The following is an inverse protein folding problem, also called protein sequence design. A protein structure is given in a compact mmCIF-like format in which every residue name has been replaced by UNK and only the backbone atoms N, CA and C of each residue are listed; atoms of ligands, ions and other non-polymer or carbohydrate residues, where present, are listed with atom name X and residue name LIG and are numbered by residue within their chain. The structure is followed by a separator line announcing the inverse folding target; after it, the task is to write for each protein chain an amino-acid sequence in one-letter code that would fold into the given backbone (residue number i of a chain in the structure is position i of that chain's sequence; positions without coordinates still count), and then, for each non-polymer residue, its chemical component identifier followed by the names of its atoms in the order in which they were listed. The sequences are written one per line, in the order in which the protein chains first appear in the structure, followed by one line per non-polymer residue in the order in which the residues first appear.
data_IF_331986353064
#
_entry.id   IF_331986353064
#
_cell.length_a   1.000
_cell.length_b   1.000
_cell.length_c   1.000
_cell.angle_alpha   90.00
_cell.angle_beta   90.00
_cell.angle_gamma   90.00
#
_symmetry.space_group_name_H-M   'P 1'
#
loop_
_entity.id
_entity.type
_entity.pdbx_description
1 polymer ?
#
# COMPACT_ATOMS: atom_id res chain seq x y z
N UNK A 1 9.84 -12.95 30.51
CA UNK A 1 8.96 -13.91 29.71
C UNK A 1 7.97 -12.33 28.90
N UNK A 2 8.87 -12.02 28.07
CA UNK A 2 8.00 -11.10 27.32
C UNK A 2 6.65 -11.54 26.27
N UNK A 3 5.69 -11.33 26.22
CA UNK A 3 4.63 -11.46 25.64
C UNK A 3 4.77 -12.02 24.22
N UNK A 4 4.78 -13.26 24.04
CA UNK A 4 4.31 -13.72 22.77
C UNK A 4 2.90 -13.47 22.12
N UNK A 5 2.40 -13.17 22.68
CA UNK A 5 0.95 -12.46 22.80
C UNK A 5 0.51 -11.61 21.80
N UNK A 6 1.92 -10.09 22.02
CA UNK A 6 1.58 -9.10 21.20
C UNK A 6 2.30 -8.88 20.09
N UNK A 7 3.23 -9.95 19.82
CA UNK A 7 3.99 -10.53 18.63
C UNK A 7 3.46 -11.16 17.50
N UNK A 8 1.64 -11.51 18.11
CA UNK A 8 1.04 -12.63 17.28
C UNK A 8 -0.07 -11.31 17.05
N UNK A 9 -0.21 -10.50 17.79
CA UNK A 9 -1.52 -9.48 17.32
C UNK A 9 -0.98 -8.58 16.69
N UNK A 10 0.30 -8.06 16.27
CA UNK A 10 0.64 -7.86 15.59
C UNK A 10 1.05 -7.91 14.23
N UNK A 11 0.87 -9.80 14.16
CA UNK A 11 0.69 -10.43 13.26
C UNK A 11 -0.61 -10.23 12.60
N UNK A 12 -1.33 -9.76 13.45
CA UNK A 12 -3.46 -9.72 13.00
C UNK A 12 -3.19 -8.02 11.83
N UNK A 13 -2.29 -7.45 11.43
CA UNK A 13 -2.05 -6.40 10.77
C UNK A 13 -1.90 -6.62 9.20
N UNK A 14 -1.98 -4.99 8.35
CA UNK A 14 -1.90 -5.64 6.92
C UNK A 14 -0.58 -5.64 6.99
N UNK A 15 0.21 -6.55 5.71
CA UNK A 15 1.83 -6.57 6.06
C UNK A 15 1.95 -7.58 4.53
N UNK A 16 3.21 -6.94 4.19
CA UNK A 16 3.70 -7.49 2.98
C UNK A 16 4.05 -9.05 2.35
N UNK A 17 3.66 -10.06 1.32
CA UNK A 17 4.14 -10.63 1.37
C UNK A 17 5.03 -11.11 -0.19
N UNK A 18 6.25 -12.03 0.30
CA UNK A 18 6.72 -12.35 -1.10
C UNK A 18 6.18 -13.12 -2.33
N UNK A 19 6.03 -12.25 -3.19
CA UNK A 19 5.47 -13.02 -4.49
C UNK A 19 6.71 -14.11 -4.43
N UNK A 20 6.30 -15.18 -4.37
CA UNK A 20 7.44 -16.25 -5.10
C UNK A 20 7.35 -17.27 -5.73
N UNK A 21 6.62 -16.53 -6.99
CA UNK A 21 7.04 -16.90 -8.50
C UNK A 21 6.90 -14.84 -9.21
N UNK A 22 7.90 -14.40 -9.33
CA UNK A 22 7.91 -13.85 -11.10
C UNK A 22 7.78 -14.30 -12.29
N UNK A 23 8.23 -15.29 -12.07
CA UNK A 23 9.05 -15.92 -13.26
C UNK A 23 7.96 -16.09 -14.50
N UNK A 24 8.26 -15.02 -15.15
CA UNK A 24 7.25 -14.98 -16.80
C UNK A 24 6.33 -14.11 -16.98
N UNK A 25 6.25 -13.03 -16.10
CA UNK A 25 5.61 -11.64 -15.66
C UNK A 25 6.77 -10.23 -16.47
N UNK A 26 6.26 -10.17 -17.72
CA UNK A 26 7.62 -9.01 -18.37
C UNK A 26 6.44 -7.63 -18.37
N UNK A 27 6.90 -7.08 -16.92
CA UNK A 27 6.17 -5.84 -16.13
C UNK A 27 8.15 -5.04 -16.13
N UNK A 28 7.77 -4.10 -16.67
CA UNK A 28 9.22 -3.12 -15.93
C UNK A 28 9.13 -2.85 -14.82
N UNK A 29 7.87 -2.97 -14.06
CA UNK A 29 7.75 -2.64 -12.45
C UNK A 29 7.96 -4.41 -11.83
N UNK A 30 8.39 -3.81 -11.05
CA UNK A 30 8.67 -5.29 -9.40
C UNK A 30 6.86 -5.56 -8.82
N UNK A 31 7.05 -6.16 -8.91
CA UNK A 31 5.58 -6.70 -8.20
C UNK A 31 5.78 -7.00 -6.51
N UNK A 32 5.00 -6.56 -5.39
CA UNK A 32 4.79 -7.22 -4.19
C UNK A 32 3.42 -7.63 -4.05
N UNK A 33 2.86 -8.53 -2.84
CA UNK A 33 2.41 -8.88 -2.79
C UNK A 33 1.88 -7.88 -1.25
N UNK A 34 0.21 -8.03 -0.75
CA UNK A 34 0.05 -7.33 0.29
C UNK A 34 -1.34 -8.09 1.09
N UNK A 35 -1.34 -8.69 2.48
CA UNK A 35 -2.25 -9.16 2.84
C UNK A 35 -2.82 -8.10 3.96
N UNK A 36 -4.29 -7.93 3.52
CA UNK A 36 -5.35 -7.08 4.31
C UNK A 36 -5.61 -7.77 5.77
N UNK A 37 -6.31 -6.92 6.28
CA UNK A 37 -7.08 -7.17 7.94
C UNK A 37 -7.67 -8.15 7.66
N UNK A 38 -8.71 -8.59 6.63
CA UNK A 38 -9.24 -9.61 6.39
C UNK A 38 -9.01 -10.63 6.18
N UNK A 39 -7.24 -10.60 5.70
CA UNK A 39 -6.28 -11.84 5.15
C UNK A 39 -6.54 -12.30 3.77
N UNK A 40 -7.38 -11.38 3.20
CA UNK A 40 -7.62 -10.87 1.97
C UNK A 40 -5.98 -11.08 0.79
N UNK A 41 -5.56 -11.32 0.24
CA UNK A 41 -4.34 -11.06 -1.01
C UNK A 41 -4.40 -10.05 -1.61
N UNK A 42 -3.51 -8.77 -1.98
CA UNK A 42 -3.73 -8.02 -3.01
C UNK A 42 -2.33 -8.05 -3.93
N UNK A 43 -2.23 -8.18 -4.96
CA UNK A 43 -1.13 -7.72 -6.01
C UNK A 43 -0.73 -6.36 -6.38
N UNK A 44 0.40 -5.81 -6.06
CA UNK A 44 0.43 -3.88 -5.99
C UNK A 44 1.59 -4.19 -7.48
N UNK A 45 1.48 -3.26 -7.54
CA UNK A 45 3.19 -2.85 -8.76
C UNK A 45 4.26 -2.04 -8.03
N UNK A 46 5.17 -1.86 -7.70
CA UNK A 46 6.38 -1.43 -7.08
C UNK A 46 6.58 -0.26 -7.99
N UNK A 47 6.35 0.58 -7.37
CA UNK A 47 6.80 2.32 -8.26
C UNK A 47 7.53 3.31 -7.29
N UNK A 48 8.71 4.22 -8.07
CA UNK A 48 9.33 5.04 -7.57
C UNK A 48 8.29 6.04 -6.22
N UNK A 49 8.26 6.62 -5.55
CA UNK A 49 7.75 7.85 -4.70
C UNK A 49 8.13 9.11 -5.98
N UNK A 50 7.06 9.50 -6.81
CA UNK A 50 6.92 10.86 -7.35
C UNK A 50 5.90 10.98 -7.76
N UNK A 51 5.67 12.64 -8.02
CA UNK A 51 4.26 12.96 -8.87
C UNK A 51 3.76 12.23 -10.21
N UNK A 52 4.91 12.29 -10.79
CA UNK A 52 4.68 11.89 -11.92
C UNK A 52 3.79 10.46 -12.21
N UNK A 53 4.81 9.09 -11.40
CA UNK A 53 3.51 8.02 -11.10
C UNK A 53 2.37 8.11 -10.36
N UNK A 54 2.55 9.05 -9.54
CA UNK A 54 1.18 9.18 -8.81
C UNK A 54 -0.04 9.75 -9.56
N UNK A 55 0.34 10.88 -10.08
CA UNK A 55 -0.73 11.39 -11.38
C UNK A 55 -1.29 10.61 -12.64
N UNK A 56 0.01 9.87 -12.72
CA UNK A 56 -0.80 8.72 -14.35
C UNK A 56 -1.39 7.64 -13.97
N UNK A 57 -1.80 7.64 -12.73
CA UNK A 57 -2.63 6.62 -11.45
C UNK A 57 -4.24 6.89 -11.40
N UNK A 58 -4.97 6.47 -11.85
CA UNK A 58 -6.19 6.08 -12.37
C UNK A 58 -6.96 4.65 -11.51
N UNK A 59 -8.22 4.72 -11.20
CA UNK A 59 -9.12 3.55 -10.77
C UNK A 59 -7.90 2.39 -9.90
N UNK A 60 -7.58 2.99 -9.17
CA UNK A 60 -6.84 2.33 -8.08
C UNK A 60 -6.55 2.48 -6.98
N UNK A 61 -6.54 1.39 -5.96
CA UNK A 61 -5.55 1.79 -4.57
C UNK A 61 -4.45 1.83 -4.43
N UNK A 62 -3.57 2.84 -3.71
CA UNK A 62 -2.22 3.02 -3.74
C UNK A 62 -1.77 3.55 -2.27
N UNK A 63 -0.60 2.72 -2.33
CA UNK A 63 -0.03 2.44 -0.61
C UNK A 63 0.97 3.17 -1.10
N UNK A 64 1.42 4.37 0.03
CA UNK A 64 2.83 4.90 -0.02
C UNK A 64 3.67 4.05 1.70
N UNK A 65 4.39 3.41 0.82
CA UNK A 65 5.23 2.44 1.33
C UNK A 65 6.48 3.13 1.91
N UNK A 66 6.70 2.30 3.08
CA UNK A 66 8.32 2.80 3.43
C UNK A 66 8.99 1.13 3.95
N UNK A 67 10.22 1.00 3.61
CA UNK A 67 10.90 -0.44 3.73
C UNK A 67 11.80 -0.17 5.44
N UNK A 68 11.74 -1.16 6.01
CA UNK A 68 12.53 -1.23 6.90
C UNK A 68 14.07 -2.02 6.74
N UNK A 69 15.01 -1.95 7.57
CA UNK A 69 16.33 -2.55 7.56
C UNK A 69 16.40 -4.20 6.58
N UNK A 70 15.40 -4.84 6.95
CA UNK A 70 15.25 -5.68 6.01
C UNK A 70 14.53 -5.80 4.55
N UNK A 71 14.65 -4.84 4.46
CA UNK A 71 13.72 -4.82 3.02
C UNK A 71 12.17 -5.07 2.98
N UNK A 72 11.85 -5.02 4.63
CA UNK A 72 10.09 -5.37 4.34
C UNK A 72 9.55 -4.41 3.97
N UNK A 73 8.42 -4.31 3.37
CA UNK A 73 7.63 -3.09 3.57
C UNK A 73 6.69 -2.62 4.34
N UNK A 74 6.25 -1.43 4.86
CA UNK A 74 5.19 -1.32 6.02
C UNK A 74 4.22 -0.17 5.14
N UNK A 75 3.36 -0.02 5.19
CA UNK A 75 2.42 1.14 4.88
C UNK A 75 2.36 2.04 5.73
N UNK A 76 2.78 3.39 5.39
CA UNK A 76 2.92 4.77 5.84
C UNK A 76 1.14 5.37 5.80
N UNK A 77 1.11 5.23 5.07
CA UNK A 77 -0.61 5.65 4.39
C UNK A 77 -1.50 4.84 3.05
N UNK A 78 -2.90 5.42 2.78
CA UNK A 78 -3.56 4.56 1.20
C UNK A 78 -4.11 6.11 1.16
N UNK A 79 -4.41 5.72 -0.31
CA UNK A 79 -5.27 6.73 -0.87
C UNK A 79 -5.97 5.81 -2.18
N UNK A 80 -7.30 6.05 -2.58
CA UNK A 80 -7.63 5.90 -3.53
C UNK A 80 -7.50 6.87 -4.71
N UNK A 81 -7.00 6.62 -5.82
CA UNK A 81 -7.24 7.00 -7.33
C UNK A 81 -8.61 6.89 -7.74
N UNK A 82 -9.46 7.82 -8.10
CA UNK A 82 -10.95 7.75 -8.42
C UNK A 82 -10.58 8.68 -9.72
N UNK A 83 -12.28 8.80 -10.32
CA UNK A 83 -12.40 9.85 -11.86
C UNK A 83 -12.68 11.09 -11.39
N UNK A 84 -11.62 11.86 -11.13
CA UNK A 84 -11.21 13.86 -11.13
C UNK A 84 -12.36 14.85 -10.22
N UNK A 85 -11.87 15.98 -10.31
CA UNK A 85 -10.81 15.90 -10.06
C UNK A 85 -10.07 15.85 -8.45
N UNK A 86 -8.86 15.19 -8.24
CA UNK A 86 -8.24 15.49 -6.73
C UNK A 86 -6.72 15.55 -7.11
N UNK A 87 -5.99 16.25 -8.15
CA UNK A 87 -4.36 16.52 -8.21
C UNK A 87 -3.92 16.92 -6.83
N UNK A 88 -4.48 18.04 -6.63
CA UNK A 88 -3.86 18.94 -5.32
C UNK A 88 -3.94 18.13 -4.30
N UNK A 89 -4.90 17.12 -3.60
CA UNK A 89 -5.19 16.41 -2.78
C UNK A 89 -4.12 15.69 -2.91
N UNK A 90 -3.78 14.83 -3.98
CA UNK A 90 -2.71 13.84 -4.01
C UNK A 90 -1.59 14.38 -4.24
N UNK A 91 -0.90 15.70 -4.61
CA UNK A 91 0.33 15.92 -4.00
C UNK A 91 0.42 16.62 -2.55
N UNK A 92 -0.55 16.87 -1.80
CA UNK A 92 -0.66 16.84 -0.41
C UNK A 92 -0.33 15.60 -0.02
N UNK A 93 -1.04 14.56 -0.16
CA UNK A 93 -1.23 13.71 0.10
C UNK A 93 0.39 13.11 0.19
N UNK A 94 0.83 13.18 -1.01
CA UNK A 94 2.35 13.19 -1.41
C UNK A 94 3.19 13.66 -0.55
N UNK A 95 3.28 14.55 -0.31
CA UNK A 95 4.20 15.23 0.46
C UNK A 95 4.15 15.52 2.02
N UNK A 96 3.12 14.56 2.75
CA UNK A 96 2.57 13.83 3.99
C UNK A 96 3.01 12.79 3.68
N UNK A 97 3.11 11.84 3.09
CA UNK A 97 3.46 10.75 3.19
C UNK A 97 5.70 10.50 3.12
N UNK A 98 5.43 11.70 1.83
CA UNK A 98 6.94 11.78 1.90
C UNK A 98 7.91 12.27 3.43
N UNK A 99 7.02 13.45 4.42
CA UNK A 99 7.78 13.83 5.82
C UNK A 99 7.49 12.32 6.38
N UNK A 100 6.05 11.48 6.96
CA UNK A 100 6.30 9.98 7.29
C UNK A 100 7.11 9.43 6.97
N UNK A 101 8.26 9.85 5.97
CA UNK A 101 9.24 8.28 5.61
C UNK A 101 9.06 7.33 4.57
N UNK A 102 7.77 7.81 4.09
CA UNK A 102 7.40 6.89 2.97
C UNK A 102 8.94 6.68 1.63
N UNK A 103 8.55 5.81 0.79
CA UNK A 103 10.29 5.65 0.10
C UNK A 103 9.55 5.28 -1.28
N UNK A 104 8.45 4.77 -1.58
CA UNK A 104 7.76 3.98 -2.67
C UNK A 104 6.00 3.90 -2.66
N UNK A 105 5.74 3.50 -3.62
CA UNK A 105 4.46 3.71 -4.31
C UNK A 105 3.98 2.19 -4.36
N UNK A 106 2.89 1.33 -4.28
CA UNK A 106 2.55 0.51 -4.16
C UNK A 106 1.26 0.32 -5.16
N UNK A 107 1.01 -0.08 -5.71
CA UNK A 107 -0.60 0.59 -6.43
C UNK A 107 -1.34 -0.97 -6.68
N UNK A 108 -2.51 -1.05 -6.55
CA UNK A 108 -3.23 -1.59 -6.85
C UNK A 108 -4.75 -1.83 -8.35
N UNK A 109 -4.53 -2.16 -8.94
CA UNK A 109 -5.20 -1.76 -10.07
C UNK A 109 -6.04 -2.86 -10.80
N UNK A 110 -6.04 -3.83 -10.14
CA UNK A 110 -7.51 -5.15 -10.58
C UNK A 110 -8.73 -4.76 -9.88
N UNK A 111 -8.95 -3.74 -9.28
CA UNK A 111 -10.46 -4.00 -8.90
C UNK A 111 -10.79 -2.91 -9.82
N UNK A 112 -12.93 -3.81 -10.07
CA UNK A 112 -13.47 -3.28 -11.21
C UNK A 112 -13.98 -2.30 -10.79
N UNK A 113 -14.62 -1.76 -10.25
CA UNK A 113 -15.53 -1.33 -9.29
C UNK A 113 -15.00 -0.34 -8.08
N UNK A 114 -15.61 0.87 -8.07
CA UNK A 114 -15.50 1.83 -7.01
C UNK A 114 -15.34 1.26 -5.47
N UNK A 115 -16.84 -0.01 -5.41
CA UNK A 115 -17.01 -0.66 -4.00
C UNK A 115 -15.81 -1.52 -3.50
N UNK A 116 -15.52 -2.30 -4.96
CA UNK A 116 -14.10 -3.46 -4.65
C UNK A 116 -12.76 -2.23 -4.22
N UNK A 117 -12.88 -1.21 -4.52
CA UNK A 117 -11.64 -0.40 -4.85
C UNK A 117 -11.61 0.31 -2.88
N UNK A 118 -12.76 0.77 -2.38
CA UNK A 118 -13.00 1.21 -1.68
C UNK A 118 -13.01 -0.13 -0.20
N UNK A 119 -13.56 -1.18 -0.58
CA UNK A 119 -13.41 -2.57 0.46
C UNK A 119 -11.75 -2.67 0.80
N UNK A 120 -10.82 -2.69 -0.67
CA UNK A 120 -9.55 -2.90 -0.71
C UNK A 120 -8.44 -1.77 -0.15
N UNK A 121 -9.05 -0.29 -0.32
CA UNK A 121 -8.63 0.29 0.81
C UNK A 121 -8.83 0.13 2.16
N UNK A 122 -10.21 -0.03 2.33
CA UNK A 122 -10.34 -0.32 4.35
C UNK A 122 -9.70 -1.62 4.84
N UNK A 123 -9.12 -2.65 3.82
CA UNK A 123 -8.59 -3.52 4.22
C UNK A 123 -7.22 -3.55 4.33
N UNK A 124 -6.63 -2.26 3.75
CA UNK A 124 -5.23 -2.21 3.54
C UNK A 124 -4.40 -1.18 4.18
N UNK A 125 -5.25 -0.41 4.50
CA UNK A 125 -5.05 1.16 5.29
C UNK A 125 -4.93 0.48 6.84
N UNK A 126 -3.58 1.11 7.13
CA UNK A 126 -3.25 0.80 9.09
C UNK A 126 -3.85 1.52 9.55
N UNK A 127 -4.73 1.88 10.22
CA UNK A 127 -5.45 2.80 10.90
C UNK A 127 -4.68 3.11 12.14
N UNK A 128 -4.34 4.30 11.99
CA UNK A 128 -3.38 5.18 13.12
C UNK A 128 -3.69 4.87 13.99
N UNK A 129 -3.37 3.55 14.83
CA UNK A 129 -2.92 3.13 16.28
C UNK A 129 -2.61 4.73 16.88
N UNK A 130 -3.56 5.05 17.84
CA UNK A 130 -3.15 6.26 18.57
C UNK A 130 -3.14 5.46 20.15
N UNK A 131 -1.08 5.86 19.48
CA UNK A 131 -0.90 6.03 20.95
C UNK A 131 -1.61 6.84 22.08
N UNK A 132 -2.23 6.35 23.20
CA UNK A 132 -2.67 6.92 23.90
C UNK A 132 -1.74 6.87 24.86
#
# INVERSE_FOLDING_TARGET
MRDLRNDRMRRAGVREERLRATAGLRSSSTLSSWRGRSGRRYIVGVHPLNEAELLEVADAVILAVKRDRAGTGMVVDAAMAGAEPAEQTRLRWLAKVRERGATELHIHRLATTDEDRRAIFEDLREEETQAS
#
